data_IF_553413929815
#
_entry.id   IF_553413929815
#
_cell.length_a   1.000
_cell.length_b   1.000
_cell.length_c   1.000
_cell.angle_alpha   90.00
_cell.angle_beta   90.00
_cell.angle_gamma   90.00
#
_symmetry.space_group_name_H-M   'P 1'
#
loop_
_entity.id
_entity.type
_entity.pdbx_description
1 polymer ?
#
# COMPACT_ATOMS: atom_id res chain seq x y z
N UNK A 1 27.37 34.33 -36.27
CA UNK A 1 28.32 33.54 -34.79
C UNK A 1 27.06 32.57 -34.81
N UNK A 2 27.19 31.52 -35.19
CA UNK A 2 26.32 30.17 -34.60
C UNK A 2 26.88 29.68 -33.38
N UNK A 3 26.76 29.22 -32.28
CA UNK A 3 27.50 28.83 -31.42
C UNK A 3 27.05 26.82 -31.43
N UNK A 4 27.49 26.27 -31.67
CA UNK A 4 27.41 25.09 -32.29
C UNK A 4 27.50 24.31 -30.38
N UNK A 5 26.27 24.20 -30.26
CA UNK A 5 26.24 23.51 -28.75
C UNK A 5 26.49 21.75 -28.79
N UNK A 6 27.51 21.57 -28.46
CA UNK A 6 28.08 20.58 -28.60
C UNK A 6 27.46 19.63 -27.38
N UNK A 7 26.13 19.04 -27.36
CA UNK A 7 25.26 17.90 -27.00
C UNK A 7 26.14 16.71 -26.45
N UNK A 8 26.69 17.02 -25.30
CA UNK A 8 27.55 15.76 -24.64
C UNK A 8 26.30 14.69 -24.16
N UNK A 9 27.37 13.61 -24.64
CA UNK A 9 26.22 12.30 -24.58
C UNK A 9 26.03 11.90 -23.15
N UNK A 10 24.93 11.83 -22.14
CA UNK A 10 24.47 11.67 -20.88
C UNK A 10 24.97 9.97 -20.65
N UNK A 11 26.54 9.86 -19.79
CA UNK A 11 26.45 8.61 -19.90
C UNK A 11 25.50 8.10 -18.72
N UNK A 12 24.50 7.30 -19.08
CA UNK A 12 23.97 6.47 -17.66
C UNK A 12 24.29 5.35 -17.61
N UNK A 13 24.45 5.40 -15.79
CA UNK A 13 24.59 4.45 -15.10
C UNK A 13 23.33 2.95 -14.84
N UNK A 14 23.48 1.87 -15.17
CA UNK A 14 22.73 0.66 -15.11
C UNK A 14 21.91 1.52 -13.60
N UNK A 15 20.74 2.28 -13.89
CA UNK A 15 19.95 2.15 -12.29
C UNK A 15 18.64 2.55 -12.45
N UNK A 16 17.39 2.24 -12.07
CA UNK A 16 16.14 1.83 -11.85
C UNK A 16 15.83 3.48 -12.04
N UNK A 17 15.30 3.40 -13.59
CA UNK A 17 14.04 4.33 -14.37
C UNK A 17 12.60 3.62 -13.72
N UNK A 18 11.44 4.87 -13.40
CA UNK A 18 10.39 4.87 -13.04
C UNK A 18 9.68 5.07 -13.76
N UNK A 19 8.33 4.77 -14.12
CA UNK A 19 7.17 5.66 -14.66
C UNK A 19 5.81 5.60 -14.10
N UNK A 20 5.97 6.80 -13.33
CA UNK A 20 4.34 7.22 -12.77
C UNK A 20 3.35 7.70 -13.68
N UNK A 21 1.77 7.19 -13.68
CA UNK A 21 1.30 7.54 -14.69
C UNK A 21 0.15 8.87 -13.56
N UNK A 22 0.20 9.71 -14.68
CA UNK A 22 -0.43 10.42 -14.67
C UNK A 22 -1.72 10.98 -15.20
N UNK A 23 -2.25 8.98 -15.20
CA UNK A 23 -3.41 9.19 -16.20
C UNK A 23 -3.25 8.95 -17.46
N UNK A 24 -2.58 9.67 -18.10
CA UNK A 24 -2.42 10.38 -19.68
C UNK A 24 -0.69 9.91 -20.21
N UNK A 25 0.20 10.30 -19.38
CA UNK A 25 1.19 10.67 -19.81
C UNK A 25 2.57 9.45 -19.13
N UNK A 26 3.24 8.90 -19.08
CA UNK A 26 4.73 8.28 -19.45
C UNK A 26 5.91 8.95 -18.48
N UNK A 27 5.99 9.31 -17.31
CA UNK A 27 7.29 10.20 -16.70
C UNK A 27 8.36 9.34 -16.57
N UNK A 28 9.74 9.61 -17.53
CA UNK A 28 10.59 9.05 -17.11
C UNK A 28 12.04 9.77 -16.44
N UNK A 29 12.41 8.77 -15.66
CA UNK A 29 13.46 9.61 -14.97
C UNK A 29 14.48 8.93 -14.68
N UNK A 30 15.83 9.52 -14.98
CA UNK A 30 17.14 8.54 -14.81
C UNK A 30 17.96 8.99 -13.65
N UNK A 31 18.42 8.41 -12.89
CA UNK A 31 19.50 8.27 -11.59
C UNK A 31 20.76 9.20 -12.76
N UNK A 32 21.45 9.87 -12.16
CA UNK A 32 22.52 10.30 -12.61
C UNK A 32 23.87 9.76 -12.04
N UNK A 33 25.28 10.01 -12.29
CA UNK A 33 26.33 9.01 -12.12
C UNK A 33 26.93 9.60 -11.01
N UNK A 34 26.51 11.59 -10.83
CA UNK A 34 26.56 12.07 -9.33
C UNK A 34 25.94 12.06 -8.30
N UNK A 35 24.64 10.92 -8.61
CA UNK A 35 23.63 10.29 -7.55
C UNK A 35 22.19 11.32 -7.84
N UNK A 36 22.34 12.69 -8.73
CA UNK A 36 21.27 13.57 -9.08
C UNK A 36 19.94 12.50 -10.00
N UNK A 37 19.26 13.56 -10.34
CA UNK A 37 18.06 12.44 -11.30
C UNK A 37 18.27 13.23 -12.35
N UNK A 38 18.07 13.08 -13.64
CA UNK A 38 17.20 14.12 -14.90
C UNK A 38 16.25 14.35 -14.63
N UNK A 39 16.34 15.79 -15.57
CA UNK A 39 14.82 16.29 -15.77
C UNK A 39 13.36 14.92 -16.05
N UNK A 40 12.77 15.18 -15.76
CA UNK A 40 11.52 14.12 -16.03
C UNK A 40 11.34 14.19 -17.53
N UNK A 41 11.16 13.22 -18.44
CA UNK A 41 10.77 13.28 -19.59
C UNK A 41 9.23 12.81 -19.57
N UNK A 42 8.12 13.75 -19.53
CA UNK A 42 6.57 13.27 -19.87
C UNK A 42 6.37 12.75 -21.43
N UNK A 43 6.53 11.40 -21.40
CA UNK A 43 5.80 10.96 -22.78
C UNK A 43 4.33 10.78 -22.97
N UNK A 44 3.78 10.76 -24.11
CA UNK A 44 2.27 10.25 -24.18
C UNK A 44 1.98 8.43 -24.49
N UNK A 45 1.07 8.52 -24.06
CA UNK A 45 0.93 7.16 -24.04
C UNK A 45 0.85 6.29 -25.49
N UNK A 46 0.77 6.96 -26.58
CA UNK A 46 1.05 6.33 -27.94
C UNK A 46 2.47 7.05 -28.36
N UNK A 47 3.27 7.85 -27.99
CA UNK A 47 4.51 8.10 -27.90
C UNK A 47 5.54 7.26 -27.50
N UNK A 48 5.06 6.68 -26.18
CA UNK A 48 5.71 5.42 -25.41
C UNK A 48 5.78 3.80 -25.88
N UNK A 49 4.05 3.74 -26.71
CA UNK A 49 4.65 2.62 -27.83
C UNK A 49 5.20 2.49 -28.69
N UNK A 50 5.03 3.72 -29.43
CA UNK A 50 5.79 4.32 -30.77
C UNK A 50 7.81 4.26 -30.57
N UNK A 51 7.74 4.26 -29.41
CA UNK A 51 9.50 4.32 -28.43
C UNK A 51 9.66 2.81 -28.60
N UNK A 52 8.62 1.91 -27.55
CA UNK A 52 8.73 0.46 -27.78
C UNK A 52 9.02 -0.31 -28.64
N UNK A 53 7.67 -0.12 -29.98
CA UNK A 53 7.83 -0.50 -31.02
C UNK A 53 9.21 -0.10 -31.74
N UNK A 54 9.30 0.90 -31.63
CA UNK A 54 11.07 1.05 -32.69
C UNK A 54 11.97 0.48 -31.85
N UNK A 55 12.01 0.30 -30.44
CA UNK A 55 13.41 -0.41 -29.63
C UNK A 55 12.77 -2.21 -29.78
N UNK A 56 12.27 -2.94 -30.07
CA UNK A 56 11.80 -4.17 -30.50
C UNK A 56 12.01 -4.43 -31.98
N UNK A 57 11.94 -3.51 -32.61
CA UNK A 57 12.11 -3.71 -34.45
C UNK A 57 13.84 -3.51 -34.69
N UNK A 58 14.03 -2.34 -34.10
CA UNK A 58 15.59 -2.22 -33.84
C UNK A 58 16.89 -2.42 -33.01
N UNK A 59 17.12 -3.87 -33.27
CA UNK A 59 18.08 -4.38 -32.09
C UNK A 59 19.20 -3.38 -32.01
N UNK A 60 19.77 -2.85 -32.47
CA UNK A 60 21.27 -1.42 -31.97
C UNK A 60 20.70 -0.27 -32.74
N UNK A 61 20.13 1.04 -32.15
CA UNK A 61 20.13 2.18 -31.49
C UNK A 61 19.19 3.12 -32.46
N UNK A 62 17.91 3.44 -31.62
CA UNK A 62 17.22 4.32 -32.08
C UNK A 62 18.07 5.57 -31.79
N UNK A 63 18.51 6.28 -32.88
CA UNK A 63 18.92 7.51 -32.42
C UNK A 63 18.00 8.42 -32.85
N UNK A 64 16.71 8.10 -32.27
CA UNK A 64 15.78 9.71 -31.90
C UNK A 64 16.54 10.28 -30.45
N UNK A 65 17.21 11.66 -31.07
CA UNK A 65 17.70 12.65 -30.31
C UNK A 65 17.49 12.98 -28.73
N UNK A 66 16.39 12.60 -28.30
CA UNK A 66 15.85 13.16 -26.97
C UNK A 66 15.50 11.53 -26.19
N UNK A 67 16.07 10.25 -26.33
CA UNK A 67 15.83 9.26 -25.49
C UNK A 67 16.64 8.30 -25.40
N UNK A 68 17.62 7.84 -24.47
CA UNK A 68 18.56 6.89 -24.67
C UNK A 68 18.26 5.56 -24.62
N UNK A 69 19.10 4.85 -25.22
CA UNK A 69 18.96 2.97 -25.45
C UNK A 69 18.65 2.65 -23.99
N UNK A 70 19.06 2.66 -22.75
CA UNK A 70 18.30 2.58 -21.58
C UNK A 70 17.28 2.90 -21.05
N UNK A 71 16.63 4.14 -21.78
CA UNK A 71 15.44 4.26 -21.59
C UNK A 71 14.29 3.89 -22.18
N UNK A 72 14.57 3.42 -24.00
CA UNK A 72 13.83 2.84 -24.62
C UNK A 72 13.55 1.40 -24.16
N UNK A 73 15.14 0.89 -23.62
CA UNK A 73 14.71 -0.22 -23.08
C UNK A 73 13.64 -0.30 -21.99
N UNK A 74 13.77 0.31 -20.99
CA UNK A 74 12.71 0.63 -20.24
C UNK A 74 11.10 0.68 -20.28
N UNK A 75 11.26 1.75 -20.94
CA UNK A 75 9.83 1.97 -21.57
C UNK A 75 9.25 0.62 -22.42
N UNK A 76 9.99 0.04 -23.02
CA UNK A 76 9.42 -1.01 -23.95
C UNK A 76 8.88 -2.44 -23.25
N UNK A 77 10.16 -2.13 -21.90
CA UNK A 77 9.84 -3.57 -20.71
C UNK A 77 8.38 -3.08 -19.89
N UNK A 78 8.09 -1.89 -19.76
CA UNK A 78 6.88 -1.30 -19.01
C UNK A 78 5.73 -0.86 -20.04
N UNK A 79 5.67 -0.82 -21.29
CA UNK A 79 4.25 -1.29 -22.39
C UNK A 79 4.33 -2.67 -22.42
N UNK A 80 5.43 -3.51 -22.46
CA UNK A 80 5.16 -5.14 -22.55
C UNK A 80 4.59 -5.38 -21.41
N UNK A 81 4.79 -5.44 -20.11
CA UNK A 81 3.83 -5.60 -18.80
C UNK A 81 2.79 -5.02 -18.77
N UNK A 82 2.45 -4.22 -19.64
CA UNK A 82 0.97 -3.72 -19.60
C UNK A 82 -0.03 -4.15 -20.89
N UNK A 83 0.84 -5.66 -21.55
CA UNK A 83 0.41 -5.89 -22.78
C UNK A 83 -0.05 -4.93 -23.65
N UNK A 84 0.30 -3.59 -24.07
CA UNK A 84 0.43 -2.76 -24.87
C UNK A 84 1.24 -2.82 -26.34
N UNK A 85 1.66 -3.66 -26.62
CA UNK A 85 2.90 -4.58 -27.66
C UNK A 85 1.61 -6.07 -27.51
N UNK A 86 0.58 -5.09 -28.70
CA UNK A 86 0.03 -6.42 -29.08
C UNK A 86 0.81 -6.97 -30.66
N UNK A 87 1.21 -8.03 -30.60
CA UNK A 87 1.93 -8.74 -31.81
C UNK A 87 0.61 -8.87 -32.61
N UNK A 88 0.76 -7.78 -33.95
CA UNK A 88 0.17 -7.80 -35.07
C UNK A 88 0.84 -8.75 -36.05
N UNK A 89 0.38 -10.38 -35.61
CA UNK A 89 0.28 -11.73 -35.95
C UNK A 89 0.26 -10.88 -37.77
N UNK A 90 1.33 -11.08 -38.61
CA UNK A 90 0.38 -10.93 -40.06
C UNK A 90 -0.39 -12.20 -40.32
N UNK A 91 -1.78 -11.42 -41.00
CA UNK A 91 -2.71 -12.36 -42.00
C UNK A 91 -1.46 -12.97 -43.21
N UNK A 92 -1.47 -13.73 -43.23
CA UNK A 92 -1.53 -14.90 -44.46
C UNK A 92 -1.39 -15.78 -44.60
N UNK A 93 -2.89 -16.79 -44.62
CA UNK A 93 -2.68 -18.20 -45.57
C UNK A 93 -4.15 -18.50 -45.20
N UNK A 94 -5.15 -18.67 -46.56
CA UNK A 94 -5.87 -19.35 -46.99
C UNK A 94 -5.50 -20.82 -46.92
N UNK A 95 -6.92 -21.65 -46.44
CA UNK A 95 -8.22 -22.46 -47.23
C UNK A 95 -8.27 -23.80 -45.62
N UNK A 96 -9.43 -24.39 -46.20
CA UNK A 96 -10.39 -24.83 -45.15
C UNK A 96 -10.61 -26.65 -44.79
N UNK A 97 -11.10 -26.61 -43.87
CA UNK A 97 -11.70 -28.47 -43.32
C UNK A 97 -11.11 -29.83 -43.52
N UNK A 98 -11.39 -30.55 -42.51
CA UNK A 98 -12.67 -30.38 -42.33
C UNK A 98 -12.82 -31.13 -40.50
N UNK A 99 -13.67 -31.12 -39.65
CA UNK A 99 -14.41 -31.25 -38.68
C UNK A 99 -13.82 -32.99 -38.60
N UNK A 100 -13.62 -34.03 -37.26
CA UNK A 100 -14.67 -34.53 -36.99
C UNK A 100 -14.85 -34.41 -35.00
N UNK A 101 -16.42 -34.91 -35.58
CA UNK A 101 -17.13 -35.09 -34.06
C UNK A 101 -16.59 -36.39 -33.12
N UNK A 102 -16.99 -35.84 -32.35
CA UNK A 102 -17.84 -36.45 -31.06
C UNK A 102 -17.42 -36.01 -29.35
N UNK A 103 -18.30 -36.44 -28.59
CA UNK A 103 -18.85 -36.22 -27.04
C UNK A 103 -17.33 -36.72 -26.25
N UNK A 104 -17.34 -36.02 -25.01
CA UNK A 104 -17.58 -36.20 -23.92
C UNK A 104 -17.03 -35.15 -22.79
N UNK A 105 -17.91 -35.51 -21.51
CA UNK A 105 -17.41 -34.92 -20.47
C UNK A 105 -16.35 -35.66 -19.50
N UNK A 106 -14.94 -34.93 -19.12
CA UNK A 106 -15.14 -35.36 -17.76
C UNK A 106 -13.33 -34.41 -17.02
N UNK A 107 -14.37 -33.63 -16.02
CA UNK A 107 -13.36 -33.78 -14.99
C UNK A 107 -11.84 -33.35 -15.23
N UNK A 108 -11.27 -32.32 -14.42
CA UNK A 108 -10.93 -31.83 -13.78
C UNK A 108 -10.48 -30.41 -13.76
N UNK A 109 -11.63 -29.80 -13.10
CA UNK A 109 -11.08 -28.04 -12.52
C UNK A 109 -9.83 -28.42 -11.89
N UNK A 110 -8.93 -27.93 -12.38
CA UNK A 110 -7.40 -27.74 -11.51
C UNK A 110 -7.39 -26.22 -10.59
N UNK A 111 -8.94 -26.29 -10.06
CA UNK A 111 -8.86 -25.48 -8.74
C UNK A 111 -7.48 -25.34 -8.02
N UNK A 112 -6.22 -24.99 -8.29
CA UNK A 112 -5.64 -24.82 -7.38
C UNK A 112 -5.61 -24.10 -6.39
N UNK A 113 -6.18 -25.00 -5.14
CA UNK A 113 -6.63 -24.11 -4.03
C UNK A 113 -5.33 -22.85 -4.01
N UNK A 114 -6.08 -22.15 -4.00
CA UNK A 114 -5.67 -20.78 -3.94
C UNK A 114 -4.97 -20.60 -1.77
N UNK A 115 -3.86 -20.54 -1.80
CA UNK A 115 -3.26 -20.48 -0.96
C UNK A 115 -3.72 -19.11 -0.17
N UNK A 116 -4.50 -19.41 0.91
CA UNK A 116 -4.83 -18.09 1.37
C UNK A 116 -3.41 -17.14 1.41
N UNK A 117 -3.35 -15.55 1.13
CA UNK A 117 -2.21 -14.85 1.14
C UNK A 117 -2.50 -14.96 3.11
N UNK A 118 -1.57 -15.40 3.77
CA UNK A 118 -1.88 -15.06 5.12
C UNK A 118 -1.29 -13.82 5.05
N UNK A 119 -1.64 -13.15 6.40
CA UNK A 119 -2.33 -11.68 6.80
C UNK A 119 -0.34 -11.66 7.16
N UNK A 120 0.39 -10.75 7.13
CA UNK A 120 1.68 -10.23 7.50
C UNK A 120 1.59 -9.22 8.77
N UNK A 121 0.72 -8.54 9.03
CA UNK A 121 0.57 -7.38 10.11
C UNK A 121 -0.87 -7.50 10.52
N UNK A 122 -1.53 -8.30 10.49
CA UNK A 122 -2.98 -8.15 10.60
C UNK A 122 -3.07 -9.95 11.92
N UNK A 123 -4.01 -9.97 12.42
CA UNK A 123 -3.85 -10.96 12.87
C UNK A 123 -5.00 -12.22 12.35
N UNK A 124 -5.09 -13.38 12.43
CA UNK A 124 -5.93 -14.37 11.82
C UNK A 124 -7.27 -13.67 12.89
N UNK A 125 -8.02 -14.04 11.46
CA UNK A 125 -9.66 -13.44 11.72
C UNK A 125 -10.88 -14.72 11.53
N UNK A 126 -11.23 -14.65 12.45
CA UNK A 126 -12.75 -15.40 12.68
C UNK A 126 -14.16 -14.69 13.08
N UNK A 127 -15.16 -15.15 13.01
CA UNK A 127 -16.26 -14.53 13.54
C UNK A 127 -16.68 -14.30 14.45
N UNK A 128 -16.33 -15.63 15.56
CA UNK A 128 -16.47 -15.64 16.75
C UNK A 128 -16.10 -15.38 17.43
N UNK A 129 -14.51 -15.52 17.41
CA UNK A 129 -13.47 -15.24 18.16
C UNK A 129 -12.59 -13.96 17.97
N UNK A 130 -12.87 -12.81 18.75
CA UNK A 130 -11.61 -12.22 18.67
C UNK A 130 -10.35 -12.28 18.96
N UNK A 131 -9.65 -12.04 17.90
CA UNK A 131 -7.90 -12.26 17.87
C UNK A 131 -7.78 -12.06 18.98
N UNK A 132 -6.05 -12.46 19.32
CA UNK A 132 -5.08 -12.38 20.21
C UNK A 132 -4.20 -10.74 19.79
N UNK A 133 -4.29 -10.04 20.29
CA UNK A 133 -3.35 -8.65 19.83
C UNK A 133 -2.19 -8.50 20.51
N UNK A 134 -1.24 -8.27 20.30
CA UNK A 134 0.55 -8.16 20.81
C UNK A 134 0.64 -6.69 20.87
N UNK A 135 1.27 -5.78 21.55
CA UNK A 135 1.76 -4.83 21.55
C UNK A 135 2.24 -4.31 20.33
N UNK A 136 3.45 -5.56 20.28
CA UNK A 136 4.66 -5.68 19.52
C UNK A 136 3.98 -5.48 17.91
N UNK A 137 2.40 -6.38 17.50
CA UNK A 137 1.66 -5.95 16.50
C UNK A 137 1.29 -4.54 16.20
N UNK A 138 0.79 -3.87 17.37
CA UNK A 138 0.47 -2.38 16.92
C UNK A 138 1.39 -1.80 16.79
N UNK A 139 2.66 -2.20 17.54
CA UNK A 139 3.92 -1.01 17.05
C UNK A 139 4.43 -1.21 16.00
N UNK A 140 4.73 -2.32 15.14
CA UNK A 140 4.67 -2.93 13.70
C UNK A 140 3.93 -2.02 12.79
N UNK A 141 2.64 -1.90 12.75
CA UNK A 141 1.90 -1.42 12.24
C UNK A 141 1.74 0.34 12.63
N UNK A 142 2.24 0.71 14.11
CA UNK A 142 2.62 2.06 13.56
C UNK A 142 3.98 2.47 12.99
N UNK A 143 4.60 2.04 12.94
CA UNK A 143 5.98 2.51 11.83
C UNK A 143 5.80 2.46 10.48
N UNK A 144 4.54 0.91 10.20
CA UNK A 144 4.27 0.44 8.86
C UNK A 144 3.35 2.06 8.33
N UNK A 145 2.37 2.06 9.31
CA UNK A 145 1.56 3.31 8.71
C UNK A 145 2.39 4.80 8.74
N UNK A 146 2.88 4.95 9.61
CA UNK A 146 3.79 5.89 9.41
C UNK A 146 4.98 5.90 8.14
N UNK A 147 4.82 5.16 7.40
CA UNK A 147 5.77 4.83 6.10
C UNK A 147 6.87 4.59 7.02
N UNK A 148 7.54 3.57 7.69
CA UNK A 148 8.47 3.02 8.17
C UNK A 148 8.54 1.68 8.02
N UNK A 149 9.68 1.03 7.45
CA UNK A 149 10.05 -0.65 7.50
C UNK A 149 10.09 -0.74 9.22
N UNK A 150 9.13 -1.77 9.53
CA UNK A 150 9.34 -2.15 10.63
C UNK A 150 9.96 -2.96 11.69
N UNK A 151 11.21 -2.92 10.58
CA UNK A 151 12.48 -4.02 10.66
C UNK A 151 13.21 -3.00 11.26
N UNK A 152 13.30 -1.70 11.44
CA UNK A 152 14.21 -0.94 11.35
C UNK A 152 14.07 -0.48 12.89
N UNK A 153 12.83 -0.75 13.49
CA UNK A 153 12.76 -0.65 14.94
C UNK A 153 13.60 -1.17 15.72
N UNK A 154 13.83 -2.75 15.19
CA UNK A 154 14.84 -3.88 15.67
C UNK A 154 16.78 -3.59 14.84
N UNK A 155 16.71 -2.61 14.02
CA UNK A 155 18.00 -2.38 13.59
C UNK A 155 19.32 -1.84 14.86
N UNK A 156 20.34 -2.68 15.02
CA UNK A 156 21.30 -2.28 15.79
C UNK A 156 21.62 -0.38 15.55
N UNK A 157 21.68 -0.04 14.40
CA UNK A 157 22.02 1.14 14.23
C UNK A 157 21.11 2.22 14.60
N UNK A 158 19.84 1.94 15.15
CA UNK A 158 19.04 2.78 15.99
C UNK A 158 18.95 2.33 16.76
N UNK A 159 18.68 1.25 17.13
CA UNK A 159 18.44 0.45 18.36
C UNK A 159 19.24 0.93 19.66
N UNK A 160 20.80 1.62 19.69
CA UNK A 160 21.53 2.17 20.07
C UNK A 160 21.69 3.49 20.42
N UNK A 161 21.11 4.22 19.74
CA UNK A 161 21.31 6.03 19.85
C UNK A 161 19.97 6.44 20.36
N UNK A 162 19.18 5.86 21.10
CA UNK A 162 17.97 6.94 21.46
C UNK A 162 17.28 7.28 20.71
N UNK A 163 17.11 6.97 19.19
CA UNK A 163 16.35 7.31 18.32
C UNK A 163 15.05 6.91 18.28
N UNK A 164 14.39 7.92 18.14
CA UNK A 164 12.82 8.30 17.89
C UNK A 164 12.23 7.35 16.78
N UNK A 165 10.69 7.21 16.88
CA UNK A 165 10.10 7.04 15.54
C UNK A 165 9.90 7.74 14.76
N UNK A 166 9.94 9.45 15.20
CA UNK A 166 9.97 10.27 14.55
C UNK A 166 11.25 10.55 13.74
N UNK A 167 12.10 10.58 14.26
CA UNK A 167 13.87 10.49 13.66
C UNK A 167 14.05 9.59 12.75
N UNK A 168 13.06 8.59 12.66
CA UNK A 168 13.46 7.69 11.54
C UNK A 168 12.58 8.14 10.44
N UNK A 169 10.82 8.66 10.76
CA UNK A 169 10.55 9.36 9.52
C UNK A 169 11.43 10.70 9.01
N UNK A 170 12.26 11.40 9.53
CA UNK A 170 13.35 11.86 8.96
C UNK A 170 14.31 11.35 7.57
N UNK A 171 14.52 10.17 8.16
CA UNK A 171 15.43 9.23 7.31
C UNK A 171 14.98 8.83 6.02
N UNK A 172 15.59 8.62 4.56
CA UNK A 172 14.54 8.05 3.29
C UNK A 172 15.48 6.92 3.38
N UNK A 173 16.62 6.23 3.95
CA UNK A 173 16.56 4.71 4.36
C UNK A 173 15.53 3.64 4.59
N UNK A 174 14.84 4.13 5.31
CA UNK A 174 13.87 3.35 6.05
C UNK A 174 12.90 3.43 5.65
N UNK A 175 12.38 4.32 4.82
CA UNK A 175 10.97 4.54 3.71
C UNK A 175 9.94 3.75 3.31
N UNK A 176 9.25 3.08 3.05
CA UNK A 176 8.43 2.54 2.98
C UNK A 176 7.04 2.86 2.14
N UNK A 177 6.24 1.93 1.37
CA UNK A 177 4.74 2.43 0.73
C UNK A 177 4.28 1.57 1.54
N UNK A 178 3.48 2.21 2.52
CA UNK A 178 2.59 1.73 3.29
C UNK A 178 1.08 0.77 2.23
N UNK A 179 0.83 1.81 1.58
CA UNK A 179 -0.31 1.34 0.79
C UNK A 179 0.65 -0.40 -0.44
N UNK A 180 1.78 -0.47 -0.13
CA UNK A 180 1.71 -2.02 -0.67
C UNK A 180 2.00 -2.50 0.13
N UNK A 181 2.82 -2.22 1.14
CA UNK A 181 3.08 -3.98 2.08
C UNK A 181 1.69 -3.91 3.03
N UNK A 182 0.77 -3.05 3.31
CA UNK A 182 -0.59 -3.40 3.77
C UNK A 182 -1.32 -3.92 2.55
N UNK A 183 -1.13 -4.02 1.08
CA UNK A 183 -2.05 -4.74 -0.13
C UNK A 183 -2.38 -5.66 0.39
N UNK A 184 -1.49 -6.72 0.95
CA UNK A 184 -2.11 -8.07 0.99
C UNK A 184 -2.85 -8.48 2.47
N UNK A 185 -2.75 -7.68 3.37
CA UNK A 185 -3.26 -7.62 4.42
C UNK A 185 -4.68 -6.98 4.55
N UNK A 186 -4.75 -5.85 3.37
CA UNK A 186 -6.37 -5.23 3.16
C UNK A 186 -7.40 -5.91 2.35
N UNK A 187 -6.49 -6.94 1.31
CA UNK A 187 -7.76 -7.98 0.53
C UNK A 187 -7.74 -8.72 1.51
N UNK A 188 -6.50 -9.17 2.86
CA UNK A 188 -7.22 -10.16 3.65
C UNK A 188 -8.39 -9.80 4.53
N UNK A 189 -8.46 -8.67 5.08
CA UNK A 189 -9.90 -8.07 5.81
C UNK A 189 -10.67 -8.39 4.77
N UNK A 190 -10.89 -7.82 3.33
CA UNK A 190 -12.00 -7.91 2.33
C UNK A 190 -11.74 -8.65 1.84
N UNK A 191 -12.42 -9.88 2.22
CA UNK A 191 -12.62 -11.51 2.02
C UNK A 191 -13.47 -11.26 1.10
N UNK A 192 -14.69 -10.69 0.88
CA UNK A 192 -15.53 -10.58 -0.01
C UNK A 192 -15.39 -10.27 -1.36
N UNK A 193 -13.66 -9.88 -1.44
CA UNK A 193 -13.14 -8.91 -2.43
C UNK A 193 -12.38 -10.17 -2.96
N UNK A 194 -11.81 -11.40 -2.20
CA UNK A 194 -10.64 -12.41 -2.70
C UNK A 194 -11.02 -12.80 -4.08
N UNK A 195 -11.71 -13.02 -4.52
CA UNK A 195 -12.11 -13.00 -6.05
C UNK A 195 -11.48 -12.28 -7.39
N UNK A 196 -11.49 -11.20 -6.58
CA UNK A 196 -11.33 -9.63 -7.45
C UNK A 196 -9.84 -10.13 -7.82
N UNK A 197 -9.27 -9.95 -9.35
CA UNK A 197 -8.18 -9.78 -9.98
C UNK A 197 -7.37 -8.48 -8.93
N UNK A 198 -5.97 -8.71 -9.41
CA UNK A 198 -5.18 -7.40 -8.64
C UNK A 198 -5.56 -5.83 -9.53
N UNK A 199 -5.80 -5.96 -10.24
CA UNK A 199 -6.14 -4.33 -11.11
C UNK A 199 -7.71 -4.46 -10.93
N UNK A 200 -8.86 -4.83 -10.77
CA UNK A 200 -10.20 -4.94 -9.77
C UNK A 200 -10.25 -4.16 -8.90
N UNK A 201 -9.35 -4.99 -7.62
CA UNK A 201 -8.95 -4.57 -6.31
C UNK A 201 -8.08 -3.31 -6.23
N UNK A 202 -6.97 -2.97 -6.91
CA UNK A 202 -6.80 -1.79 -6.96
C UNK A 202 -7.42 -0.47 -7.58
N UNK A 203 -8.67 -0.38 -9.04
CA UNK A 203 -9.75 0.47 -9.10
C UNK A 203 -10.56 0.83 -8.09
N UNK A 204 -11.54 -0.44 -7.30
CA UNK A 204 -12.05 -0.59 -6.20
C UNK A 204 -11.29 0.51 -5.51
N UNK A 205 -9.86 0.31 -4.89
CA UNK A 205 -9.25 1.04 -3.59
C UNK A 205 -8.94 2.20 -4.26
N UNK A 206 -8.95 2.67 -5.37
CA UNK A 206 -8.29 3.84 -5.77
C UNK A 206 -9.38 4.65 -5.73
N UNK A 207 -10.74 4.25 -6.17
CA UNK A 207 -12.16 4.87 -6.34
C UNK A 207 -12.53 5.18 -4.85
N UNK A 208 -12.40 4.11 -3.95
CA UNK A 208 -12.83 4.65 -2.25
C UNK A 208 -11.76 5.71 -1.92
N UNK A 209 -10.43 5.77 -2.52
CA UNK A 209 -9.48 6.81 -2.09
C UNK A 209 -9.93 8.18 -2.62
N UNK A 210 -11.00 7.96 -3.46
CA UNK A 210 -11.75 9.45 -4.08
C UNK A 210 -12.32 10.01 -3.35
N UNK A 211 -12.55 11.29 -2.50
CA UNK A 211 -12.67 11.72 -0.98
C UNK A 211 -14.80 11.23 -1.51
N UNK A 212 -15.29 10.83 -0.79
CA UNK A 212 -16.95 11.04 -0.71
C UNK A 212 -17.05 12.92 -0.48
N UNK A 213 -18.06 13.55 -0.96
CA UNK A 213 -18.53 14.72 -0.83
C UNK A 213 -19.21 14.55 -0.19
N UNK A 214 -19.93 15.79 0.83
CA UNK A 214 -21.35 16.06 1.29
C UNK A 214 -21.95 14.79 2.76
N UNK A 215 -22.98 14.38 1.80
CA UNK A 215 -23.78 13.39 2.65
C UNK A 215 -22.91 12.04 2.35
N UNK A 216 -22.53 11.80 1.56
CA UNK A 216 -21.63 10.18 1.67
C UNK A 216 -20.62 10.57 3.01
N UNK A 217 -20.09 11.22 3.13
CA UNK A 217 -19.31 11.33 4.01
C UNK A 217 -19.26 11.07 5.41
N UNK A 218 -20.62 11.49 5.97
CA UNK A 218 -21.43 11.89 7.15
C UNK A 218 -21.96 10.38 7.35
N UNK A 219 -22.44 9.70 6.55
CA UNK A 219 -22.86 8.45 6.24
C UNK A 219 -21.83 7.04 6.66
N UNK A 220 -20.79 7.59 5.98
CA UNK A 220 -19.74 6.77 5.97
C UNK A 220 -18.86 6.82 7.59
N UNK A 221 -19.22 7.71 8.05
CA UNK A 221 -18.85 8.01 9.63
C UNK A 221 -19.64 7.77 10.89
N UNK A 222 -21.08 7.44 10.23
CA UNK A 222 -21.87 7.24 10.88
C UNK A 222 -21.81 5.41 11.09
N UNK A 223 -21.65 5.01 9.88
CA UNK A 223 -21.79 3.74 9.87
C UNK A 223 -19.82 2.84 10.33
N UNK A 224 -19.10 3.72 10.50
CA UNK A 224 -17.96 4.01 11.33
C UNK A 224 -17.85 3.26 12.36
N UNK A 225 -19.04 4.48 12.90
CA UNK A 225 -19.04 4.46 14.55
C UNK A 225 -19.92 3.39 14.95
N UNK A 226 -20.95 2.76 13.80
CA UNK A 226 -21.90 1.42 14.27
C UNK A 226 -21.25 0.25 14.25
N UNK A 227 -20.22 -0.19 12.96
CA UNK A 227 -19.23 -0.98 13.12
C UNK A 227 -18.63 -1.38 14.25
N UNK A 228 -18.06 -0.21 14.83
CA UNK A 228 -17.12 0.00 15.98
C UNK A 228 -18.11 -0.53 17.23
N UNK A 229 -19.35 -0.29 17.59
CA UNK A 229 -19.83 -0.92 18.20
C UNK A 229 -20.44 -2.05 18.40
N UNK A 230 -20.65 -2.68 17.39
CA UNK A 230 -21.49 -4.23 16.85
C UNK A 230 -20.87 -5.19 17.76
N UNK A 231 -21.45 -5.67 18.53
CA UNK A 231 -21.13 -6.88 18.78
C UNK A 231 -21.39 -8.13 18.26
N UNK A 232 -20.52 -8.91 18.38
CA UNK A 232 -20.27 -10.21 17.12
C UNK A 232 -19.95 -11.40 18.34
N UNK A 233 -19.72 -11.38 19.43
CA UNK A 233 -20.39 -12.45 20.07
C UNK A 233 -20.98 -13.29 20.08
N UNK A 234 -22.30 -13.14 19.56
CA UNK A 234 -23.85 -13.44 19.55
C UNK A 234 -23.95 -13.56 18.14
N UNK A 235 -23.16 -13.62 16.91
CA UNK A 235 -23.30 -13.98 15.59
C UNK A 235 -24.52 -14.55 15.20
N UNK A 236 -25.03 -15.44 15.99
CA UNK A 236 -26.52 -16.26 15.50
C UNK A 236 -27.66 -15.78 15.74
N UNK A 237 -27.45 -14.48 16.84
CA UNK A 237 -28.67 -13.79 17.31
C UNK A 237 -28.74 -12.63 16.29
N UNK A 238 -27.45 -12.25 15.90
CA UNK A 238 -27.43 -10.99 14.98
C UNK A 238 -28.50 -11.32 13.79
N UNK A 239 -28.18 -12.16 13.57
CA UNK A 239 -28.95 -13.01 11.89
C UNK A 239 -30.84 -12.81 12.25
N UNK A 240 -31.28 -12.53 13.34
CA UNK A 240 -32.47 -12.85 14.47
C UNK A 240 -33.13 -11.48 14.34
N UNK A 241 -31.89 -10.59 14.63
CA UNK A 241 -32.67 -9.41 14.72
C UNK A 241 -32.52 -8.28 13.40
N UNK A 242 -33.59 -7.86 12.65
CA UNK A 242 -33.85 -7.32 11.07
C UNK A 242 -32.85 -6.11 11.39
N UNK A 243 -32.87 -5.40 12.33
CA UNK A 243 -32.12 -4.16 11.83
C UNK A 243 -30.49 -3.90 12.34
N UNK A 244 -30.06 -5.33 12.66
CA UNK A 244 -28.48 -5.71 12.76
C UNK A 244 -28.08 -6.47 11.43
N UNK A 245 -29.08 -7.51 11.00
CA UNK A 245 -28.66 -7.87 9.81
C UNK A 245 -28.98 -6.69 8.87
N UNK A 246 -29.73 -5.87 9.01
CA UNK A 246 -29.83 -5.09 7.42
C UNK A 246 -27.99 -3.87 8.17
N UNK A 247 -27.77 -3.68 9.06
CA UNK A 247 -26.41 -2.78 9.32
C UNK A 247 -25.35 -3.69 8.63
N UNK A 248 -25.19 -5.20 9.04
CA UNK A 248 -24.16 -5.93 8.89
C UNK A 248 -24.22 -5.68 7.06
N UNK A 249 -25.46 -5.60 5.93
CA UNK A 249 -25.82 -5.65 4.94
C UNK A 249 -25.32 -4.41 4.19
N UNK A 250 -25.49 -3.30 4.77
CA UNK A 250 -24.81 -1.64 4.66
C UNK A 250 -23.16 -1.56 4.91
N UNK A 251 -22.72 -2.11 5.88
CA UNK A 251 -21.29 -2.35 6.05
C UNK A 251 -20.64 -3.46 5.12
N UNK A 252 -20.95 -4.31 4.47
CA UNK A 252 -20.56 -5.05 3.87
C UNK A 252 -20.57 -4.41 2.23
N UNK A 253 -21.84 -3.77 2.18
CA UNK A 253 -21.44 -2.88 0.03
C UNK A 253 -20.21 -1.42 0.63
N UNK A 254 -20.02 -1.36 1.49
CA UNK A 254 -19.29 0.09 1.74
C UNK A 254 -18.43 -0.55 2.31
N UNK A 255 -18.03 -1.38 2.99
CA UNK A 255 -16.75 -2.11 3.44
C UNK A 255 -15.12 -1.55 2.77
N UNK A 256 -14.91 -1.31 1.42
CA UNK A 256 -13.59 -0.71 1.14
C UNK A 256 -13.23 0.66 1.52
N UNK A 257 -15.01 1.50 1.30
CA UNK A 257 -14.56 2.78 1.56
C UNK A 257 -14.19 3.21 2.75
N UNK A 258 -15.18 2.18 4.07
CA UNK A 258 -14.55 1.68 5.63
C UNK A 258 -13.06 1.82 5.54
N UNK A 259 -12.66 0.92 5.31
CA UNK A 259 -11.19 0.65 5.09
C UNK A 259 -10.12 1.62 5.07
N UNK A 260 -10.61 2.03 3.59
CA UNK A 260 -9.71 3.18 2.97
C UNK A 260 -9.94 4.42 3.71
N UNK A 261 -11.06 5.30 4.41
CA UNK A 261 -11.26 6.07 5.22
C UNK A 261 -10.14 6.03 6.49
N UNK A 262 -10.74 5.03 7.15
CA UNK A 262 -9.78 4.45 7.90
C UNK A 262 -8.56 4.50 8.20
N UNK A 263 -7.66 3.79 6.98
CA UNK A 263 -6.69 4.19 6.98
C UNK A 263 -6.05 5.53 6.20
N UNK A 264 -6.77 6.44 5.58
CA UNK A 264 -6.35 7.65 5.55
C UNK A 264 -6.15 8.45 6.84
N UNK A 265 -7.22 8.44 7.59
CA UNK A 265 -7.62 9.11 9.05
C UNK A 265 -6.40 8.49 10.27
N UNK A 266 -5.81 7.51 9.98
CA UNK A 266 -4.63 6.91 10.85
C UNK A 266 -3.49 7.85 10.31
N UNK A 267 -3.06 7.18 9.22
CA UNK A 267 -2.18 7.85 8.20
C UNK A 267 -2.03 9.59 8.73
N UNK A 268 -3.28 10.49 8.57
CA UNK A 268 -3.35 11.51 9.17
C UNK A 268 -3.07 11.95 10.46
N UNK A 269 -3.35 11.22 11.11
CA UNK A 269 -3.32 11.64 13.13
C UNK A 269 -1.96 11.21 13.19
N UNK A 270 -1.08 10.13 12.47
CA UNK A 270 0.12 9.85 12.74
C UNK A 270 1.16 11.04 12.16
N UNK A 271 0.49 11.35 11.12
CA UNK A 271 1.64 12.78 10.04
C UNK A 271 1.15 13.65 11.06
N UNK A 272 0.12 14.10 11.73
CA UNK A 272 -0.36 15.31 12.88
C UNK A 272 0.56 14.80 14.16
N UNK A 273 0.47 13.73 14.82
CA UNK A 273 1.20 13.69 16.26
C UNK A 273 3.20 13.57 15.37
N UNK A 274 3.45 13.29 14.80
CA UNK A 274 4.90 12.98 13.89
C UNK A 274 5.24 14.79 13.77
N UNK A 275 4.39 15.77 13.51
CA UNK A 275 4.19 17.16 13.35
C UNK A 275 3.93 18.10 14.86
N UNK A 276 3.07 17.33 15.68
CA UNK A 276 2.51 17.98 16.35
C UNK A 276 3.94 18.37 17.89
N UNK A 277 4.70 17.90 17.90
CA UNK A 277 5.57 17.71 18.52
C UNK A 277 6.87 18.83 17.98
N UNK A 278 6.72 19.27 17.37
CA UNK A 278 7.60 20.37 15.99
C UNK A 278 7.41 21.96 16.99
N UNK A 279 6.65 21.78 17.92
CA UNK A 279 6.68 23.38 18.36
C UNK A 279 8.00 23.91 19.32
N UNK A 280 9.67 24.08 19.10
CA UNK A 280 10.09 24.25 20.04
C UNK A 280 9.37 24.88 21.27
N UNK A 281 9.47 24.17 22.69
CA UNK A 281 9.24 24.84 23.66
C UNK A 281 10.22 26.12 23.79
N UNK A 282 9.10 27.45 23.78
CA UNK A 282 9.03 28.48 23.96
C UNK A 282 10.00 28.09 25.59
N UNK A 283 11.47 29.06 25.18
CA UNK A 283 12.87 29.00 26.44
C UNK A 283 11.73 29.45 27.29
N UNK A 284 11.67 28.25 28.39
CA UNK A 284 11.48 28.25 29.97
C UNK A 284 13.16 28.56 30.78
N UNK A 285 13.75 29.80 29.96
CA UNK A 285 15.40 30.36 30.21
C UNK A 285 14.81 31.34 31.38
N UNK A 286 13.98 30.70 32.55
CA UNK A 286 14.55 31.27 33.85
C UNK A 286 13.85 30.29 35.07
N UNK A 287 14.88 29.41 35.57
CA UNK A 287 14.93 29.27 37.04
C UNK A 287 15.54 27.89 37.15
N UNK A 288 16.87 27.79 37.85
CA UNK A 288 17.53 27.11 38.79
C UNK A 288 18.43 25.85 38.28
N UNK A 289 19.06 25.61 38.79
CA UNK A 289 19.87 24.51 39.46
C UNK A 289 20.81 23.73 38.97
N UNK A 290 22.19 24.76 39.28
CA UNK A 290 23.27 24.12 39.53
C UNK A 290 23.63 22.48 39.83
N UNK A 291 22.33 22.16 40.65
CA UNK A 291 22.30 20.64 40.66
C UNK A 291 22.69 19.55 39.88
N UNK A 292 22.29 19.75 38.49
CA UNK A 292 22.37 19.11 37.57
C UNK A 292 23.34 18.67 36.98
N UNK A 293 24.80 19.00 37.19
CA UNK A 293 26.02 18.69 37.07
C UNK A 293 26.82 17.04 37.99
N UNK A 294 25.73 16.86 39.02
CA UNK A 294 25.98 15.59 39.79
C UNK A 294 25.70 14.22 39.05
N UNK A 295 24.98 14.33 38.35
CA UNK A 295 23.87 12.76 38.27
C UNK A 295 24.92 12.46 36.97
N UNK A 296 25.69 12.65 36.50
CA UNK A 296 26.27 12.45 34.96
C UNK A 296 27.55 11.42 35.89
N UNK A 297 27.81 10.81 36.84
CA UNK A 297 28.90 9.92 37.30
C UNK A 297 28.93 8.37 37.59
N UNK A 298 27.41 8.22 37.40
CA UNK A 298 26.77 7.05 37.90
C UNK A 298 25.94 5.97 36.63
N UNK A 299 26.51 6.62 35.37
CA UNK A 299 26.03 5.29 34.50
C UNK A 299 26.88 4.16 34.34
N UNK A 300 26.36 3.25 35.37
CA UNK A 300 27.03 1.84 35.15
C UNK A 300 26.64 1.44 33.69
N UNK A 301 28.07 0.92 33.07
CA UNK A 301 27.25 0.33 32.02
C UNK A 301 26.63 -0.79 31.85
N UNK A 302 25.37 -1.07 31.91
CA UNK A 302 24.11 -1.63 32.20
C UNK A 302 24.13 -2.34 30.40
N UNK A 303 24.81 -3.55 30.59
CA UNK A 303 24.44 -4.31 28.94
C UNK A 303 23.77 -3.77 27.84
N UNK A 304 24.40 -3.32 26.96
CA UNK A 304 23.48 -2.29 25.81
C UNK A 304 22.56 -3.49 24.93
N UNK A 305 21.51 -3.99 25.93
CA UNK A 305 20.37 -4.58 25.15
C UNK A 305 19.85 -3.49 23.89
N UNK A 306 19.89 -4.18 22.71
CA UNK A 306 20.04 -3.47 22.09
C UNK A 306 18.25 -3.09 22.18
N UNK A 307 17.46 -2.10 22.75
CA UNK A 307 16.00 -2.11 22.83
C UNK A 307 15.75 -1.30 21.77
N UNK A 308 14.51 -2.07 21.15
CA UNK A 308 13.92 -1.51 19.77
C UNK A 308 13.39 0.00 19.88
N UNK A 309 13.22 0.29 19.27
CA UNK A 309 12.95 2.14 18.81
C UNK A 309 11.61 2.33 19.42
N UNK A 310 11.42 2.80 20.38
CA UNK A 310 10.24 2.99 20.81
C UNK A 310 9.15 3.78 20.22
N UNK A 311 7.53 3.60 20.34
CA UNK A 311 6.42 4.04 19.75
C UNK A 311 6.05 4.93 20.59
N UNK A 312 5.76 6.15 20.31
CA UNK A 312 5.30 7.34 21.21
C UNK A 312 3.27 6.55 21.42
N UNK A 313 3.06 7.14 22.89
CA UNK A 313 1.86 6.04 23.21
C UNK A 313 0.84 6.55 22.52
N UNK A 314 0.51 7.63 21.96
CA UNK A 314 -0.27 8.48 21.15
C UNK A 314 -0.16 7.65 19.86
N UNK A 315 0.61 7.53 18.93
CA UNK A 315 1.20 6.45 17.92
C UNK A 315 0.48 5.41 17.54
N UNK A 316 0.90 4.49 18.97
CA UNK A 316 0.61 3.36 19.32
C UNK A 316 -1.10 2.50 19.72
N UNK A 317 -1.80 4.00 20.50
CA UNK A 317 -3.17 4.23 20.79
C UNK A 317 -3.98 4.21 18.79
N UNK A 318 -3.20 4.94 18.21
CA UNK A 318 -3.90 5.26 16.53
C UNK A 318 -3.52 4.14 16.26
N UNK A 319 -2.27 3.20 15.75
CA UNK A 319 -2.48 2.02 15.26
C UNK A 319 -3.14 1.16 15.92
N UNK A 320 -3.64 0.98 17.21
CA UNK A 320 -4.35 0.40 17.67
C UNK A 320 -5.80 0.32 17.08
N UNK A 321 -6.66 1.88 17.47
CA UNK A 321 -7.67 1.85 16.66
C UNK A 321 -7.94 1.54 15.12
N UNK A 322 -6.53 1.80 14.41
CA UNK A 322 -6.44 1.42 13.41
C UNK A 322 -7.13 -0.52 12.94
N UNK A 323 -6.42 -1.07 13.66
CA UNK A 323 -6.12 -2.45 14.05
C UNK A 323 -7.51 -3.11 14.40
N UNK A 324 -7.75 -2.55 15.52
CA UNK A 324 -9.52 -3.20 16.10
C UNK A 324 -10.59 -2.76 14.96
N UNK A 325 -10.29 -1.60 14.04
CA UNK A 325 -11.55 -1.29 12.98
C UNK A 325 -10.99 -2.38 12.09
N UNK A 326 -9.70 -3.09 11.54
CA UNK A 326 -9.57 -4.08 10.48
C UNK A 326 -10.15 -5.52 10.90
N UNK A 327 -9.69 -5.41 12.06
CA UNK A 327 -10.38 -6.70 12.83
C UNK A 327 -12.15 -7.02 13.08
N UNK A 328 -12.27 -5.94 13.75
CA UNK A 328 -13.70 -5.59 13.60
C UNK A 328 -14.99 -6.11 12.08
N UNK A 329 -14.36 -5.20 11.31
CA UNK A 329 -14.85 -5.21 9.52
C UNK A 329 -14.32 -6.44 8.98
N UNK A 330 -13.52 -7.40 9.28
CA UNK A 330 -12.86 -8.46 8.91
C UNK A 330 -14.08 -9.63 9.58
N UNK A 331 -14.55 -9.09 10.45
CA UNK A 331 -15.30 -10.46 11.44
C UNK A 331 -16.75 -10.22 11.14
N UNK A 332 -17.37 -8.66 10.40
CA UNK A 332 -18.38 -8.71 10.16
C UNK A 332 -18.54 -9.37 8.80
N UNK A 333 -17.21 -8.92 8.03
CA UNK A 333 -17.32 -9.79 6.91
C UNK A 333 -17.26 -11.13 6.48
N UNK A 334 -16.95 -11.70 7.60
CA UNK A 334 -17.10 -13.19 7.69
C UNK A 334 -18.29 -13.93 8.10
N UNK A 335 -19.13 -12.94 8.64
CA UNK A 335 -20.67 -13.52 9.42
C UNK A 335 -21.53 -13.59 7.85
N UNK A 336 -22.16 -14.85 7.91
CA UNK A 336 -22.82 -15.85 6.88
C UNK A 336 -24.44 -14.99 6.94
N UNK A 337 -24.58 -13.45 7.39
CA UNK A 337 -25.97 -12.83 7.71
C UNK A 337 -26.63 -12.60 6.06
N UNK A 338 -25.36 -12.36 4.91
CA UNK A 338 -26.07 -11.89 3.40
C UNK A 338 -26.11 -13.59 2.94
N UNK A 339 -26.29 -14.94 3.48
CA UNK A 339 -26.31 -15.78 2.79
C UNK A 339 -27.67 -16.38 3.26
N UNK A 340 -27.94 -15.95 4.60
CA UNK A 340 -29.45 -16.83 5.10
C UNK A 340 -30.41 -15.55 4.91
N UNK A 341 -30.09 -14.34 4.13
CA UNK A 341 -31.54 -13.26 3.79
C UNK A 341 -31.92 -13.67 2.70
N UNK A 342 -30.78 -14.71 1.89
CA UNK A 342 -31.51 -14.76 0.25
C UNK A 342 -32.24 -16.34 0.26
N UNK A 343 -31.92 -17.29 1.24
CA UNK A 343 -32.14 -18.74 1.39
C UNK A 343 -33.37 -18.84 2.22
N UNK A 344 -33.91 -17.74 2.83
CA UNK A 344 -35.64 -17.02 3.49
C UNK A 344 -36.49 -16.38 2.36
N UNK A 345 -35.89 -16.00 1.68
CA UNK A 345 -36.81 -15.60 0.09
C UNK A 345 -37.10 -16.66 -1.30
#
# INVERSE_FOLDING_TARGET
MGGKYETTSMQVSKSKSGITRDGTRFVVVYKLQDGGYSEPIKLRIDDAIGIAKRFRDHRKGDRSRSISASAAKYVYKKISEKGLLTDEVSANSEDPAPLPSHDTPDAKSNLKSDSMLAPVYLPYLEVNREPQVSDEMVDQLAFLLSGIDPAARNDPKFARSGVTMRDLIQQTEVRVSTSRLLYTDHRYVLIHLRNLDDDAFRAKWNEAKEQPGGQDATDLIKLTRRLEKLDLENASEIAKNSEEAELILQIQSRAVDLLVRRYRRTQRKLDEINRSDSKPAVDTRSQGGWLSRLNFFNKKESEVHNKPVPVDEAAHMAARAYLDHCVQLGRVLRTDVAKRAVADQ
#
